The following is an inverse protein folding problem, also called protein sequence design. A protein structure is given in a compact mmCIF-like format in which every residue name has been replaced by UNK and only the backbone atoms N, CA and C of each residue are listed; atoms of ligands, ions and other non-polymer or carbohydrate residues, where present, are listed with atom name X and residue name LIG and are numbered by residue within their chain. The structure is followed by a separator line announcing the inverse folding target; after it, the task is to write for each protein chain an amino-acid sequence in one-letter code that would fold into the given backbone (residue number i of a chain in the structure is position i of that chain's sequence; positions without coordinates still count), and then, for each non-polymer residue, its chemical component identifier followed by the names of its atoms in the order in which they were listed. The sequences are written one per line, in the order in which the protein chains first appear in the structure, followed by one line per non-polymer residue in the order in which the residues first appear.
data_IF_201018929087
#
_entry.id   IF_201018929087
#
_cell.length_a   1.000
_cell.length_b   1.000
_cell.length_c   1.000
_cell.angle_alpha   90.00
_cell.angle_beta   90.00
_cell.angle_gamma   90.00
#
_symmetry.space_group_name_H-M   'P 1'
#
loop_
_entity.id
_entity.type
_entity.pdbx_description
1 polymer ?
#
# COMPACT_ATOMS: atom_id res chain seq x y z
N UNK A 1 -14.98 7.89 6.77
CA UNK A 1 -15.02 9.54 6.99
C UNK A 1 -15.21 9.24 8.93
N UNK A 2 -16.83 8.75 8.81
CA UNK A 2 -17.90 9.01 10.10
C UNK A 2 -17.32 7.77 11.60
N UNK A 3 -17.47 6.98 10.78
CA UNK A 3 -17.24 6.18 11.71
C UNK A 3 -16.03 5.92 12.97
N UNK A 4 -14.97 5.96 12.04
CA UNK A 4 -13.23 6.09 13.25
C UNK A 4 -13.36 7.49 14.17
N UNK A 5 -14.01 8.48 13.99
CA UNK A 5 -14.31 9.63 14.47
C UNK A 5 -15.86 9.66 15.68
N UNK A 6 -16.79 8.46 15.22
CA UNK A 6 -17.58 8.21 16.45
C UNK A 6 -17.34 6.85 17.34
N UNK A 7 -17.10 6.03 16.98
CA UNK A 7 -16.61 4.67 17.14
C UNK A 7 -15.60 4.26 17.90
N UNK A 8 -14.79 5.63 17.36
CA UNK A 8 -13.12 4.90 17.60
C UNK A 8 -12.28 4.47 16.25
N UNK A 9 -11.06 4.98 15.78
CA UNK A 9 -10.81 4.40 15.13
C UNK A 9 -9.68 3.23 15.72
N UNK A 10 -9.74 2.92 16.57
CA UNK A 10 -9.19 1.45 17.58
C UNK A 10 -10.25 0.71 16.87
N UNK A 11 -11.19 0.97 16.66
CA UNK A 11 -12.11 0.09 16.30
C UNK A 11 -12.69 -0.53 14.50
N UNK A 12 -12.67 0.90 14.39
CA UNK A 12 -13.46 0.75 12.61
C UNK A 12 -12.36 1.36 11.84
N UNK A 13 -10.94 1.92 12.49
CA UNK A 13 -9.91 2.20 11.20
C UNK A 13 -9.65 1.54 10.21
N UNK A 14 -10.33 -0.12 9.98
CA UNK A 14 -10.14 -0.66 8.70
C UNK A 14 -11.17 -0.66 7.50
N UNK A 15 -12.12 0.38 7.98
CA UNK A 15 -12.98 0.78 6.69
C UNK A 15 -12.26 1.93 6.12
N UNK A 16 -11.05 2.54 6.75
CA UNK A 16 -10.27 3.58 6.07
C UNK A 16 -9.93 2.53 5.04
N UNK A 17 -8.99 1.48 4.52
CA UNK A 17 -8.55 0.87 3.47
C UNK A 17 -9.32 0.45 2.80
N UNK A 18 -10.69 0.59 2.58
CA UNK A 18 -11.72 0.50 1.45
C UNK A 18 -11.72 1.54 0.26
N UNK A 19 -11.15 2.62 0.58
CA UNK A 19 -11.25 3.54 -0.16
C UNK A 19 -9.69 3.83 -1.19
N UNK A 20 -10.38 3.75 -2.15
CA UNK A 20 -9.17 3.62 -3.49
C UNK A 20 -8.52 5.16 -3.51
N UNK A 21 -9.03 6.02 -3.20
CA UNK A 21 -8.76 7.48 -2.93
C UNK A 21 -8.90 8.05 -4.07
N UNK A 22 -10.21 7.90 -4.91
CA UNK A 22 -10.24 8.59 -6.61
C UNK A 22 -10.68 9.45 -6.23
N UNK A 23 -10.84 10.45 -5.68
CA UNK A 23 -11.21 11.91 -5.33
C UNK A 23 -12.91 11.90 -5.81
N UNK A 24 -13.36 11.32 -6.38
CA UNK A 24 -14.80 11.55 -7.28
C UNK A 24 -15.65 12.03 -6.69
N UNK A 25 -15.67 11.35 -5.24
CA UNK A 25 -16.33 12.01 -3.99
C UNK A 25 -16.12 13.53 -3.33
N UNK A 26 -15.35 14.39 -3.42
CA UNK A 26 -14.94 15.44 -2.92
C UNK A 26 -15.43 16.50 -4.28
N UNK A 27 -15.35 15.80 -5.57
CA UNK A 27 -15.22 16.62 -6.81
C UNK A 27 -17.15 16.54 -7.14
N UNK A 28 -17.77 15.78 -6.98
CA UNK A 28 -19.10 15.47 -7.19
C UNK A 28 -19.40 16.09 -5.89
N UNK A 29 -19.01 16.63 -4.75
CA UNK A 29 -20.00 16.57 -3.94
C UNK A 29 -20.65 18.10 -3.70
N UNK A 30 -21.80 18.53 -3.95
CA UNK A 30 -22.82 20.06 -3.48
C UNK A 30 -22.44 20.80 -2.89
N UNK A 31 -22.08 20.66 -1.75
CA UNK A 31 -21.48 21.46 -0.40
C UNK A 31 -20.02 21.41 -0.17
N UNK A 32 -19.54 20.60 -1.29
CA UNK A 32 -18.14 20.91 -1.43
C UNK A 32 -17.02 20.51 0.10
N UNK A 33 -17.98 19.37 0.78
CA UNK A 33 -16.96 18.62 1.50
C UNK A 33 -15.89 18.06 1.05
N UNK A 34 -14.47 18.18 1.82
CA UNK A 34 -13.61 17.58 1.15
C UNK A 34 -13.04 16.01 1.37
N UNK A 35 -14.10 14.86 1.23
CA UNK A 35 -14.31 13.56 1.62
C UNK A 35 -12.95 13.01 1.51
N UNK A 36 -12.07 12.87 0.35
CA UNK A 36 -11.28 12.05 -0.17
C UNK A 36 -10.12 12.74 0.85
N UNK A 37 -9.66 14.08 1.28
CA UNK A 37 -8.68 14.30 2.05
C UNK A 37 -9.37 14.27 3.41
N UNK A 38 -9.95 14.53 4.14
CA UNK A 38 -10.12 13.54 5.41
C UNK A 38 -10.27 11.93 5.88
N UNK A 39 -10.68 11.26 4.55
CA UNK A 39 -10.05 9.67 4.77
C UNK A 39 -8.63 9.76 4.89
N UNK A 40 -7.79 10.91 3.79
CA UNK A 40 -6.42 10.70 4.03
C UNK A 40 -5.18 11.63 5.49
N UNK A 41 -6.53 12.30 6.08
CA UNK A 41 -5.80 12.54 7.22
C UNK A 41 -6.11 11.92 8.48
N UNK A 42 -7.50 10.97 8.47
CA UNK A 42 -7.27 10.08 8.88
C UNK A 42 -6.42 8.17 8.91
N UNK A 43 -6.34 8.26 7.76
CA UNK A 43 -5.39 7.08 7.40
C UNK A 43 -3.54 7.65 7.92
N UNK A 44 -3.77 8.65 8.02
CA UNK A 44 -2.50 9.70 8.62
C UNK A 44 -2.17 9.28 10.42
N UNK A 45 -3.72 9.56 10.84
CA UNK A 45 -3.94 9.88 12.32
C UNK A 45 -3.74 7.75 12.64
N UNK A 46 -4.44 7.19 11.67
CA UNK A 46 -4.21 5.43 11.83
C UNK A 46 -2.61 5.38 11.95
N UNK A 47 -2.01 5.73 11.44
CA UNK A 47 -0.21 5.60 11.44
C UNK A 47 0.42 6.16 12.70
N UNK A 48 -0.14 7.17 12.93
CA UNK A 48 0.16 7.64 14.36
C UNK A 48 1.17 9.00 14.09
N UNK A 49 0.65 9.33 13.02
CA UNK A 49 1.54 11.03 11.93
C UNK A 49 0.59 12.28 12.36
N UNK A 50 -0.95 11.80 12.49
CA UNK A 50 -1.69 12.70 12.78
C UNK A 50 -1.21 13.85 13.77
N UNK A 51 -1.14 14.99 13.38
CA UNK A 51 -1.57 16.20 14.64
C UNK A 51 -2.97 16.35 15.66
N UNK A 52 -3.87 15.61 15.24
CA UNK A 52 -5.09 15.78 16.28
C UNK A 52 -5.71 14.32 16.23
N UNK A 53 -5.57 13.21 16.66
CA UNK A 53 -5.84 12.16 15.54
C UNK A 53 -7.42 12.29 16.84
N UNK A 54 -8.16 11.15 16.14
CA UNK A 54 -9.82 11.17 16.53
C UNK A 54 -9.56 9.87 17.83
N UNK A 55 -10.73 9.93 18.40
CA UNK A 55 -11.34 9.20 19.22
C UNK A 55 -10.46 7.28 19.05
N UNK A 56 -9.67 7.29 20.11
CA UNK A 56 -9.36 5.63 20.56
C UNK A 56 -7.68 5.31 19.47
N UNK A 57 -7.19 6.65 18.83
CA UNK A 57 -6.35 6.32 18.17
C UNK A 57 -4.80 6.04 18.94
N UNK A 58 -4.67 6.48 20.41
CA UNK A 58 -3.83 6.05 21.42
C UNK A 58 -3.83 4.39 21.60
N UNK A 59 -5.15 3.81 21.26
CA UNK A 59 -4.84 1.98 21.14
C UNK A 59 -4.70 1.96 19.89
N UNK A 60 -4.56 1.98 19.31
CA UNK A 60 -4.15 1.69 17.67
C UNK A 60 -2.84 0.85 17.89
N UNK A 61 -2.78 -0.29 17.45
CA UNK A 61 -1.44 -1.18 17.25
C UNK A 61 -0.88 -0.89 16.34
N UNK A 62 0.70 0.20 16.77
CA UNK A 62 1.59 -0.01 15.66
C UNK A 62 2.90 -0.74 15.49
N UNK A 63 3.03 -1.39 14.15
CA UNK A 63 4.19 -2.40 14.28
C UNK A 63 5.58 -1.33 13.91
N UNK A 64 6.63 -1.78 15.07
CA UNK A 64 7.71 -0.93 14.56
C UNK A 64 8.54 -1.44 13.48
N UNK A 65 8.53 -2.57 12.87
CA UNK A 65 9.11 -3.25 12.06
C UNK A 65 8.62 -3.32 10.41
N UNK A 66 7.13 -2.96 10.44
CA UNK A 66 6.37 -2.61 9.81
C UNK A 66 6.91 -1.18 9.43
N UNK A 67 6.37 -0.29 10.00
CA UNK A 67 6.68 1.24 9.76
C UNK A 67 8.30 1.44 9.48
N UNK A 68 9.55 0.85 9.96
CA UNK A 68 10.89 0.75 9.51
C UNK A 68 10.41 -0.45 7.66
N UNK A 69 9.98 -0.79 7.45
CA UNK A 69 9.96 -1.51 6.43
C UNK A 69 9.61 -0.72 5.65
N UNK A 70 8.30 -0.05 5.62
CA UNK A 70 7.69 1.30 5.05
C UNK A 70 8.59 2.35 4.66
N UNK A 71 9.62 2.87 5.56
CA UNK A 71 10.55 3.42 5.40
C UNK A 71 11.17 3.60 4.79
N UNK A 72 11.71 2.30 4.68
CA UNK A 72 12.87 1.74 3.53
C UNK A 72 12.16 1.65 2.21
N UNK A 73 11.78 1.01 2.41
CA UNK A 73 10.82 1.01 0.74
C UNK A 73 10.04 3.12 0.32
N UNK A 74 9.47 4.00 0.97
CA UNK A 74 9.59 5.06 0.43
C UNK A 74 11.25 5.52 0.16
N UNK A 75 11.98 5.30 0.54
CA UNK A 75 13.42 5.82 0.22
C UNK A 75 13.75 5.70 -0.70
N UNK A 76 13.65 4.22 -1.32
CA UNK A 76 13.82 3.25 -2.47
C UNK A 76 12.58 3.40 -3.95
N UNK A 77 11.57 4.00 -3.16
CA UNK A 77 10.80 4.12 -4.42
C UNK A 77 10.62 5.72 -5.10
N UNK A 78 11.25 6.52 -3.84
CA UNK A 78 11.53 8.10 -4.38
C UNK A 78 12.50 8.01 -4.89
N UNK A 79 13.70 7.38 -5.16
CA UNK A 79 14.85 7.32 -5.61
C UNK A 79 15.12 6.96 -7.17
N UNK A 80 14.64 7.21 -8.70
CA UNK A 80 14.06 6.32 -9.69
C UNK A 80 15.30 5.40 -9.53
N UNK A 81 16.79 5.93 -9.63
CA UNK A 81 18.11 5.14 -9.82
C UNK A 81 18.02 3.90 -9.20
N UNK A 82 17.80 4.05 -7.40
CA UNK A 82 17.84 2.89 -6.82
C UNK A 82 16.51 2.09 -6.97
N UNK A 83 15.29 2.42 -7.32
CA UNK A 83 14.45 1.80 -7.39
C UNK A 83 14.80 0.74 -8.94
N UNK A 84 14.82 1.45 -9.90
CA UNK A 84 15.80 0.85 -11.10
C UNK A 84 16.36 -0.39 -10.84
N UNK A 85 17.34 0.01 -10.28
CA UNK A 85 18.35 -1.00 -9.47
C UNK A 85 17.63 -2.14 -8.99
N UNK A 86 16.48 -1.73 -8.15
CA UNK A 86 16.69 -2.70 -7.02
C UNK A 86 15.41 -3.95 -7.87
N UNK A 87 14.22 -3.25 -9.02
CA UNK A 87 13.88 -3.98 -9.77
C UNK A 87 14.46 -4.77 -10.96
N UNK A 88 15.48 -3.94 -11.05
CA UNK A 88 16.69 -5.29 -11.91
C UNK A 88 16.89 -6.19 -11.67
N UNK A 89 17.50 -6.40 -10.23
CA UNK A 89 17.73 -7.30 -9.50
C UNK A 89 16.81 -7.73 -8.78
N UNK A 90 15.43 -7.40 -8.87
CA UNK A 90 14.19 -8.24 -8.68
C UNK A 90 14.28 -10.30 -8.80
N UNK A 91 14.88 -10.16 -10.22
CA UNK A 91 15.02 -11.62 -10.34
C UNK A 91 15.42 -12.96 -9.63
N UNK A 92 17.04 -12.44 -8.85
CA UNK A 92 17.87 -12.95 -8.04
C UNK A 92 16.88 -13.40 -6.29
N UNK A 93 15.43 -12.78 -6.29
CA UNK A 93 14.75 -12.89 -5.06
C UNK A 93 13.40 -13.78 -5.55
N UNK A 94 13.65 -14.16 -7.10
CA UNK A 94 12.29 -14.69 -7.45
C UNK A 94 11.68 -16.32 -6.93
N UNK A 95 13.82 -17.04 -7.04
CA UNK A 95 13.77 -18.28 -6.51
C UNK A 95 13.01 -18.44 -5.08
N UNK A 96 13.39 -16.94 -4.30
CA UNK A 96 12.94 -17.25 -2.76
C UNK A 96 11.48 -17.43 -3.02
N UNK A 97 11.08 -16.57 -3.17
CA UNK A 97 8.93 -15.77 -3.44
C UNK A 97 8.58 -17.41 -4.26
N UNK A 98 9.28 -18.05 -5.15
CA UNK A 98 8.19 -19.14 -5.23
C UNK A 98 8.63 -20.54 -4.48
N UNK A 99 9.86 -20.82 -3.58
CA UNK A 99 9.71 -21.51 -3.37
C UNK A 99 9.33 -21.77 -1.49
N UNK A 100 9.26 -20.07 -1.29
CA UNK A 100 8.80 -19.93 0.09
C UNK A 100 7.16 -19.58 0.34
N UNK A 101 5.94 -18.89 -1.17
CA UNK A 101 5.11 -18.92 -1.31
C UNK A 101 3.89 -19.00 -0.53
N UNK A 102 4.21 -20.62 -0.07
CA UNK A 102 3.15 -21.50 0.73
C UNK A 102 3.35 -20.78 2.11
N UNK A 103 4.85 -20.37 2.34
CA UNK A 103 4.85 -20.08 3.75
C UNK A 103 4.35 -18.47 4.40
N UNK A 104 4.37 -17.52 3.66
CA UNK A 104 4.39 -16.47 3.72
C UNK A 104 2.55 -16.13 3.43
N UNK A 105 2.56 -15.18 4.89
CA UNK A 105 0.73 -15.00 5.03
C UNK A 105 -0.10 -14.62 3.94
N UNK A 106 0.23 -13.42 3.36
CA UNK A 106 -0.44 -12.84 2.31
C UNK A 106 -0.17 -13.22 0.95
N UNK A 107 1.30 -14.07 0.65
CA UNK A 107 1.14 -14.32 -0.81
C UNK A 107 0.82 -16.17 -0.93
N UNK A 108 0.43 -16.56 0.36
CA UNK A 108 -0.14 -17.62 0.37
C UNK A 108 -1.84 -17.77 -0.44
N UNK A 109 -1.96 -16.92 0.63
CA UNK A 109 -3.94 -16.24 0.26
C UNK A 109 -3.58 -15.48 -1.27
N UNK A 110 -2.82 -15.33 -1.39
CA UNK A 110 -2.76 -14.36 -3.28
C UNK A 110 -2.58 -15.41 -4.48
N UNK A 111 -1.23 -16.41 -4.21
CA UNK A 111 -1.12 -17.53 -4.23
C UNK A 111 -2.31 -18.58 -4.80
N UNK A 112 -2.83 -18.49 -3.99
CA UNK A 112 -4.41 -19.67 -4.09
C UNK A 112 -5.27 -19.14 -5.47
N UNK A 113 -4.88 -17.96 -5.86
CA UNK A 113 -5.59 -17.56 -6.94
C UNK A 113 -5.56 -16.84 -7.91
N UNK A 114 -3.83 -16.82 -7.72
CA UNK A 114 -3.38 -16.19 -9.09
C UNK A 114 -2.18 -17.00 -9.13
N UNK A 115 -1.27 -16.62 -9.94
CA UNK A 115 0.27 -17.36 -10.87
C UNK A 115 1.07 -16.54 -10.29
N UNK A 116 2.22 -16.44 -9.46
CA UNK A 116 3.49 -16.13 -9.38
C UNK A 116 4.07 -15.36 -10.32
N UNK A 117 4.46 -14.50 -11.19
CA UNK A 117 5.51 -14.22 -12.14
C UNK A 117 6.37 -14.90 -11.96
N UNK A 118 7.16 -15.24 -13.39
CA UNK A 118 8.29 -16.02 -13.16
C UNK A 118 9.63 -14.76 -13.90
N UNK A 119 10.06 -14.06 -12.71
CA UNK A 119 10.95 -12.85 -13.69
C UNK A 119 12.39 -13.75 -13.49
N UNK A 120 12.26 -13.69 -14.67
CA UNK A 120 13.76 -14.51 -15.13
C UNK A 120 14.92 -13.46 -15.53
N UNK A 121 14.46 -12.04 -15.76
CA UNK A 121 15.35 -11.26 -16.14
C UNK A 121 15.24 -9.76 -15.60
N UNK A 122 15.72 -8.67 -16.10
CA UNK A 122 15.33 -7.34 -15.67
C UNK A 122 14.14 -7.58 -15.44
N UNK A 123 13.24 -7.23 -14.57
CA UNK A 123 11.56 -6.92 -14.80
C UNK A 123 11.05 -5.91 -15.50
N UNK A 124 11.75 -4.96 -15.65
CA UNK A 124 11.28 -4.12 -16.71
C UNK A 124 11.22 -4.12 -18.38
N UNK A 125 12.37 -5.08 -19.10
CA UNK A 125 12.18 -5.76 -20.16
C UNK A 125 11.11 -6.27 -20.08
N UNK A 126 10.81 -7.38 -19.29
CA UNK A 126 9.49 -8.63 -19.07
C UNK A 126 8.41 -8.01 -19.00
N UNK A 127 8.27 -6.62 -17.97
CA UNK A 127 7.09 -5.70 -18.55
C UNK A 127 6.62 -5.04 -19.48
N UNK A 128 8.13 -4.53 -20.50
CA UNK A 128 7.73 -4.33 -21.97
C UNK A 128 7.30 -5.39 -22.80
N UNK A 129 7.50 -6.49 -22.28
CA UNK A 129 6.72 -7.17 -23.50
C UNK A 129 5.33 -7.88 -23.31
N UNK A 130 4.83 -7.41 -22.47
CA UNK A 130 3.31 -8.27 -21.91
C UNK A 130 2.61 -7.41 -22.79
N UNK A 131 1.28 -7.88 -23.49
CA UNK A 131 0.79 -7.56 -24.32
C UNK A 131 -0.47 -5.91 -23.77
N UNK A 132 -0.45 -5.47 -24.26
CA UNK A 132 -1.42 -3.77 -23.67
C UNK A 132 -0.38 -2.94 -22.69
N UNK A 133 1.29 -3.43 -22.53
CA UNK A 133 1.83 -2.07 -22.01
C UNK A 133 2.71 -1.09 -22.85
N UNK A 134 1.72 0.24 -23.31
CA UNK A 134 2.74 1.14 -23.83
C UNK A 134 4.08 1.62 -22.97
N UNK A 135 5.10 1.80 -23.03
CA UNK A 135 6.51 2.67 -22.70
C UNK A 135 6.17 3.53 -23.31
N UNK A 136 6.07 4.49 -22.86
CA UNK A 136 6.23 6.59 -23.61
C UNK A 136 7.69 6.65 -23.48
#
# INVERSE_FOLDING_TARGET
VISPNIFGIDHTGDILNFCSLCGRCSEVCPVQIPLADLIRKLRCDKIGQGKNPPLGANKVHHNALEAFAFKQFKNIATNGDKWRFSLSKAHYFNWAVQNFANVLPVIKKWYAFKELPQIKMDLYKEVQKLEGVSYE
#
